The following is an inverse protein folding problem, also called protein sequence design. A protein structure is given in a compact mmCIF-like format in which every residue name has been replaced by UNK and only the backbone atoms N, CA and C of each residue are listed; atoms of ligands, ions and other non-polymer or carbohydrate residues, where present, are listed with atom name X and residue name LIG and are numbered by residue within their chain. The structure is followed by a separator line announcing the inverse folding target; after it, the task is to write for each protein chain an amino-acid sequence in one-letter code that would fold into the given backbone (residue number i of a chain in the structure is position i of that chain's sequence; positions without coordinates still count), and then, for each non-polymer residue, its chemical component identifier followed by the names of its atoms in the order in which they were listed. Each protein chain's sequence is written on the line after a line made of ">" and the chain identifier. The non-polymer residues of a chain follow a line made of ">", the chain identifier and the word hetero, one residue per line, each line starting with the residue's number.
data_IF_462217425167
#
_entry.id   IF_462217425167
#
_cell.length_a   1.000
_cell.length_b   1.000
_cell.length_c   1.000
_cell.angle_alpha   90.00
_cell.angle_beta   90.00
_cell.angle_gamma   90.00
#
_symmetry.space_group_name_H-M   'P 1'
#
loop_
_entity.id
_entity.type
_entity.pdbx_description
1 polymer ?
#
# COMPACT_ATOMS: atom_id res chain seq x y z
N UNK A 1 7.04 124.80 69.04
CA UNK A 1 7.16 124.67 67.76
C UNK A 1 7.44 123.65 67.85
N UNK A 2 7.13 121.97 66.85
CA UNK A 2 6.55 122.58 65.77
C UNK A 2 5.16 121.23 66.26
N UNK A 3 4.24 121.23 65.78
CA UNK A 3 2.49 120.42 65.95
C UNK A 3 2.53 119.45 64.60
N UNK A 4 2.29 118.43 65.22
CA UNK A 4 1.74 117.09 64.61
C UNK A 4 1.17 117.17 63.28
N UNK A 5 1.99 116.90 62.13
CA UNK A 5 1.44 117.02 61.03
C UNK A 5 0.58 115.65 60.42
N UNK A 6 -0.59 115.54 60.62
CA UNK A 6 -1.04 114.19 60.35
C UNK A 6 -1.81 114.78 59.37
N UNK A 7 -1.45 114.30 58.19
CA UNK A 7 -1.63 114.42 56.73
C UNK A 7 -3.19 113.59 56.74
N UNK A 8 -4.42 114.05 56.74
CA UNK A 8 -5.79 114.16 56.41
C UNK A 8 -6.01 113.73 55.09
N UNK A 9 -5.51 112.32 54.73
CA UNK A 9 -6.25 112.13 52.90
C UNK A 9 -7.81 112.60 53.44
N UNK A 10 -7.82 113.53 52.18
CA UNK A 10 -9.13 114.06 52.21
C UNK A 10 -10.04 112.70 52.00
N UNK A 11 -11.33 112.88 53.17
CA UNK A 11 -12.60 111.37 53.14
C UNK A 11 -12.86 110.87 51.11
N UNK A 12 -12.85 111.75 50.27
CA UNK A 12 -12.85 111.78 49.15
C UNK A 12 -12.01 110.68 48.17
N UNK A 13 -10.91 110.72 48.57
CA UNK A 13 -9.69 110.09 47.91
C UNK A 13 -9.58 108.28 48.33
N UNK A 14 -10.16 108.72 49.86
CA UNK A 14 -10.15 107.15 50.61
C UNK A 14 -11.23 106.27 50.19
N UNK A 15 -12.64 107.37 49.83
CA UNK A 15 -13.65 106.59 49.42
C UNK A 15 -12.87 105.89 47.74
N UNK A 16 -12.67 106.74 46.94
CA UNK A 16 -12.52 106.70 45.57
C UNK A 16 -11.46 104.97 45.56
N UNK A 17 -11.04 105.25 46.62
CA UNK A 17 -9.51 103.85 46.71
C UNK A 17 -10.98 102.53 47.51
N UNK A 18 -11.42 103.09 48.28
CA UNK A 18 -12.58 102.02 48.60
C UNK A 18 -13.16 100.97 47.66
N UNK A 19 -13.68 101.93 46.67
CA UNK A 19 -15.10 101.70 45.52
C UNK A 19 -14.19 101.07 44.71
N UNK A 20 -12.84 101.71 44.25
CA UNK A 20 -11.95 100.55 43.47
C UNK A 20 -11.39 99.30 43.91
N UNK A 21 -11.44 99.41 45.52
CA UNK A 21 -10.59 98.04 45.96
C UNK A 21 -12.19 96.48 45.87
N UNK A 22 -13.18 97.35 46.46
CA UNK A 22 -13.75 96.39 46.29
C UNK A 22 -14.79 96.62 44.66
N UNK A 23 -14.66 96.98 44.05
CA UNK A 23 -14.59 96.40 42.16
C UNK A 23 -13.39 95.86 41.82
N UNK A 24 -12.61 95.34 41.83
CA UNK A 24 -11.42 94.35 42.02
C UNK A 24 -11.81 93.30 42.67
N UNK A 25 -12.16 93.33 44.00
CA UNK A 25 -12.66 92.20 44.90
C UNK A 25 -13.91 91.60 44.54
N UNK A 26 -14.64 92.46 43.42
CA UNK A 26 -15.60 91.75 43.11
C UNK A 26 -15.12 91.45 41.98
N UNK A 27 -14.26 91.40 40.72
CA UNK A 27 -13.87 90.93 39.60
C UNK A 27 -13.41 89.85 39.79
N UNK A 28 -12.27 89.65 40.88
CA UNK A 28 -11.82 88.42 41.45
C UNK A 28 -12.29 87.42 41.89
N UNK A 29 -13.71 87.96 42.44
CA UNK A 29 -14.53 86.81 43.00
C UNK A 29 -15.31 86.31 41.66
N UNK A 30 -15.55 86.60 40.88
CA UNK A 30 -16.48 85.99 39.44
C UNK A 30 -15.07 85.49 38.68
N UNK A 31 -14.21 86.05 38.55
CA UNK A 31 -13.04 85.26 37.76
C UNK A 31 -12.79 83.66 38.77
N UNK A 32 -12.84 83.95 40.03
CA UNK A 32 -12.88 82.26 41.04
C UNK A 32 -13.42 81.14 40.60
N UNK A 33 -14.82 82.15 40.67
CA UNK A 33 -16.19 81.27 40.46
C UNK A 33 -16.11 80.43 38.88
N UNK A 34 -15.80 81.66 37.85
CA UNK A 34 -15.37 80.95 37.04
C UNK A 34 -14.73 79.94 36.26
N UNK A 35 -13.17 79.89 37.34
CA UNK A 35 -12.23 79.22 36.98
C UNK A 35 -12.82 77.92 38.30
N UNK A 36 -13.83 78.31 39.35
CA UNK A 36 -14.01 76.68 39.71
C UNK A 36 -15.00 76.40 38.92
N UNK A 37 -15.90 76.69 38.31
CA UNK A 37 -16.69 76.10 37.15
C UNK A 37 -16.03 75.25 36.20
N UNK A 38 -14.83 75.76 35.61
CA UNK A 38 -13.85 74.62 34.86
C UNK A 38 -13.07 73.95 35.49
N UNK A 39 -13.01 74.19 36.44
CA UNK A 39 -12.41 72.84 37.22
C UNK A 39 -13.15 71.72 37.77
N UNK A 40 -14.49 72.26 37.22
CA UNK A 40 -15.42 70.93 37.72
C UNK A 40 -15.78 70.24 36.09
N UNK A 41 -15.76 71.47 35.66
CA UNK A 41 -16.06 70.51 33.80
C UNK A 41 -14.67 69.47 33.80
N UNK A 42 -13.49 70.34 33.91
CA UNK A 42 -12.08 69.33 33.47
C UNK A 42 -12.39 67.68 34.71
N UNK A 43 -12.64 68.14 36.14
CA UNK A 43 -12.74 66.49 36.37
C UNK A 43 -14.05 65.70 35.73
N UNK A 44 -15.02 66.11 35.51
CA UNK A 44 -16.42 65.14 35.11
C UNK A 44 -15.38 64.91 33.33
N UNK A 45 -14.11 65.82 32.84
CA UNK A 45 -13.91 65.26 31.42
C UNK A 45 -13.01 64.23 31.84
N UNK A 46 -11.94 64.13 32.99
CA UNK A 46 -11.16 63.16 33.22
C UNK A 46 -11.53 62.06 33.63
N UNK A 47 -13.02 61.42 34.18
CA UNK A 47 -13.80 60.95 35.00
C UNK A 47 -14.00 59.94 33.89
N UNK A 48 -14.93 60.78 32.25
CA UNK A 48 -15.07 60.22 31.43
C UNK A 48 -14.24 59.43 30.81
N UNK A 49 -13.39 60.39 30.43
CA UNK A 49 -12.11 59.76 29.92
C UNK A 49 -11.10 58.67 30.69
N UNK A 50 -10.95 58.37 31.54
CA UNK A 50 -10.67 57.44 32.39
C UNK A 50 -11.64 56.04 32.06
N UNK A 51 -12.99 56.18 32.13
CA UNK A 51 -13.91 55.36 32.00
C UNK A 51 -13.82 55.07 30.35
N UNK A 52 -13.43 55.41 29.45
CA UNK A 52 -13.94 55.42 28.07
C UNK A 52 -12.56 54.80 27.82
N UNK A 53 -11.18 55.12 28.22
CA UNK A 53 -10.24 54.22 28.20
C UNK A 53 -10.15 52.78 28.62
N UNK A 54 -10.69 52.78 30.36
CA UNK A 54 -11.27 51.16 30.75
C UNK A 54 -11.85 50.78 29.79
N UNK A 55 -13.05 50.94 29.15
CA UNK A 55 -13.73 50.18 28.52
C UNK A 55 -12.73 50.29 26.48
N UNK A 56 -12.10 51.06 26.93
CA UNK A 56 -11.08 50.83 25.37
C UNK A 56 -10.41 49.40 25.60
N UNK A 57 -9.99 49.44 26.78
CA UNK A 57 -8.57 48.62 26.93
C UNK A 57 -9.31 47.12 26.88
N UNK A 58 -10.28 47.13 27.37
CA UNK A 58 -11.27 45.86 28.08
C UNK A 58 -11.61 45.36 26.39
N UNK A 59 -12.24 46.05 25.46
CA UNK A 59 -12.64 45.42 24.24
C UNK A 59 -11.56 45.32 23.53
N UNK A 60 -10.10 46.02 23.60
CA UNK A 60 -8.96 45.79 22.80
C UNK A 60 -8.68 44.41 23.38
N UNK A 61 -8.79 43.97 24.90
CA UNK A 61 -8.54 42.47 25.22
C UNK A 61 -9.36 41.31 24.67
N UNK A 62 -10.85 41.56 25.09
CA UNK A 62 -12.09 40.65 24.04
C UNK A 62 -11.14 40.58 22.78
N UNK A 63 -10.86 41.29 21.99
CA UNK A 63 -10.84 41.26 20.54
C UNK A 63 -9.58 40.73 20.44
N UNK A 64 -8.03 40.97 21.29
CA UNK A 64 -7.04 40.05 20.87
C UNK A 64 -7.39 38.55 21.39
N UNK A 65 -8.04 38.21 22.15
CA UNK A 65 -8.79 36.91 22.91
C UNK A 65 -9.45 36.23 21.95
N UNK A 66 -10.19 36.63 21.41
CA UNK A 66 -11.59 36.09 20.28
C UNK A 66 -10.34 36.19 19.15
N UNK A 67 -9.40 36.93 18.60
CA UNK A 67 -8.88 36.59 17.48
C UNK A 67 -7.83 35.36 17.65
N UNK A 68 -7.39 34.89 19.08
CA UNK A 68 -6.54 33.79 19.35
C UNK A 68 -7.44 32.30 19.07
N UNK A 69 -8.56 32.73 19.86
CA UNK A 69 -9.82 31.83 19.50
C UNK A 69 -10.08 30.92 18.55
N UNK A 70 -10.01 32.12 17.94
CA UNK A 70 -10.62 31.70 16.21
C UNK A 70 -9.39 31.54 15.15
N UNK A 71 -8.60 31.66 15.74
CA UNK A 71 -7.42 30.76 15.14
C UNK A 71 -7.00 29.86 15.30
N UNK A 72 -6.94 29.90 16.94
CA UNK A 72 -6.89 28.16 17.58
C UNK A 72 -8.08 27.05 17.25
N UNK A 73 -9.34 27.40 16.08
CA UNK A 73 -10.59 26.62 16.12
C UNK A 73 -10.09 26.36 14.87
N UNK A 74 -9.48 27.76 13.68
CA UNK A 74 -9.22 27.30 12.35
C UNK A 74 -7.96 26.50 12.01
N UNK A 75 -7.12 26.15 13.11
CA UNK A 75 -5.93 25.06 13.10
C UNK A 75 -6.27 24.15 13.22
N UNK A 76 -7.31 23.54 14.28
CA UNK A 76 -8.23 22.24 14.69
C UNK A 76 -8.65 21.82 13.31
N UNK A 77 -9.89 22.79 12.60
CA UNK A 77 -10.53 22.38 11.47
C UNK A 77 -9.36 22.30 10.36
N UNK A 78 -8.75 22.55 10.19
CA UNK A 78 -7.64 21.94 9.04
C UNK A 78 -6.83 20.89 9.57
N UNK A 79 -6.45 20.65 10.62
CA UNK A 79 -6.01 19.00 11.06
C UNK A 79 -7.24 17.95 10.76
N UNK A 80 -8.56 18.29 11.35
CA UNK A 80 -9.36 17.87 11.04
C UNK A 80 -9.84 17.20 9.56
N UNK A 81 -9.46 18.25 8.98
CA UNK A 81 -9.61 18.31 6.83
C UNK A 81 -8.28 17.33 6.74
N UNK A 82 -7.06 17.29 7.50
CA UNK A 82 -6.32 16.33 6.87
C UNK A 82 -6.07 14.93 7.46
N UNK A 83 -6.43 15.10 8.82
CA UNK A 83 -7.74 13.46 8.66
C UNK A 83 -8.10 12.66 8.37
N UNK A 84 -9.29 13.58 8.06
CA UNK A 84 -10.38 13.00 6.81
C UNK A 84 -9.90 12.47 5.86
N UNK A 85 -9.00 13.42 4.98
CA UNK A 85 -8.32 13.35 4.01
C UNK A 85 -7.42 11.79 3.96
N UNK A 86 -6.91 11.56 5.18
CA UNK A 86 -5.98 10.34 5.51
C UNK A 86 -6.80 9.32 5.43
N UNK A 87 -7.24 9.22 6.09
CA UNK A 87 -9.20 8.18 6.74
C UNK A 87 -9.12 8.09 5.25
N UNK A 88 -9.83 8.68 4.85
CA UNK A 88 -10.41 8.51 3.54
C UNK A 88 -9.74 7.84 2.17
N UNK A 89 -8.17 8.42 2.07
CA UNK A 89 -7.40 7.15 0.85
C UNK A 89 -7.14 6.26 1.37
N UNK A 90 -7.26 5.92 3.21
CA UNK A 90 -6.34 4.72 3.89
C UNK A 90 -8.08 3.57 3.45
N UNK A 91 -9.26 4.31 3.26
CA UNK A 91 -10.56 3.00 3.20
C UNK A 91 -10.61 3.01 1.41
N UNK A 92 -10.80 4.06 0.83
CA UNK A 92 -10.07 3.43 -0.55
C UNK A 92 -9.31 2.51 -1.11
N UNK A 93 -8.12 2.66 -0.21
CA UNK A 93 -7.36 1.14 -0.33
C UNK A 93 -7.65 0.26 0.08
N UNK A 94 -8.13 -0.08 1.27
CA UNK A 94 -8.74 -1.13 2.31
C UNK A 94 -10.24 -1.80 1.10
N UNK A 95 -10.96 -0.46 0.41
CA UNK A 95 -12.01 -1.21 -0.46
C UNK A 95 -11.61 -1.80 -1.80
N UNK A 96 -10.48 -1.15 -2.52
CA UNK A 96 -9.61 -1.75 -3.21
C UNK A 96 -9.04 -3.08 -3.21
N UNK A 97 -8.35 -3.62 -2.06
CA UNK A 97 -7.80 -4.37 -1.88
C UNK A 97 -9.46 -5.62 -1.37
N UNK A 98 -10.13 -5.67 -0.50
CA UNK A 98 -11.48 -6.73 -0.67
C UNK A 98 -11.76 -6.64 -1.54
N UNK A 99 -11.76 -5.24 -2.83
CA UNK A 99 -12.32 -5.94 -3.99
C UNK A 99 -11.69 -6.66 -5.05
N UNK A 100 -10.28 -6.63 -4.69
CA UNK A 100 -9.50 -8.10 -5.76
C UNK A 100 -9.66 -8.59 -5.08
N UNK A 101 -9.40 -9.36 -3.54
CA UNK A 101 -10.05 -10.38 -2.61
C UNK A 101 -11.20 -11.43 -3.16
N UNK A 102 -11.98 -10.32 -3.26
CA UNK A 102 -13.32 -10.70 -3.77
C UNK A 102 -13.51 -10.96 -5.18
N UNK A 103 -12.83 -10.67 -5.59
CA UNK A 103 -13.09 -11.11 -7.06
C UNK A 103 -11.88 -12.43 -7.49
N UNK A 104 -11.17 -12.48 -6.77
CA UNK A 104 -10.09 -14.06 -6.62
C UNK A 104 -11.33 -14.97 -6.02
N UNK A 105 -11.69 -14.86 -4.93
CA UNK A 105 -12.62 -15.75 -4.15
C UNK A 105 -13.27 -16.49 -5.25
N UNK A 106 -14.27 -15.51 -6.07
CA UNK A 106 -14.95 -15.68 -6.79
C UNK A 106 -15.33 -16.83 -8.09
N UNK A 107 -13.85 -16.01 -8.54
CA UNK A 107 -12.82 -17.08 -9.93
C UNK A 107 -12.52 -18.57 -9.11
N UNK A 108 -12.25 -18.37 -7.75
CA UNK A 108 -11.63 -19.64 -7.30
C UNK A 108 -12.83 -20.42 -7.32
N UNK A 109 -13.68 -20.13 -6.63
CA UNK A 109 -15.44 -20.61 -6.16
C UNK A 109 -16.15 -21.09 -7.79
N UNK A 110 -15.92 -20.19 -8.87
CA UNK A 110 -16.15 -20.95 -10.17
C UNK A 110 -15.30 -21.84 -10.50
N UNK A 111 -13.81 -21.65 -11.00
CA UNK A 111 -13.55 -23.16 -10.98
C UNK A 111 -13.59 -24.26 -10.09
N UNK A 112 -13.14 -23.93 -8.70
CA UNK A 112 -13.86 -25.36 -7.59
C UNK A 112 -15.36 -25.89 -7.99
N UNK A 113 -16.71 -25.52 -8.12
CA UNK A 113 -17.55 -26.00 -8.80
C UNK A 113 -17.55 -26.76 -10.36
N UNK A 114 -16.39 -25.79 -11.01
CA UNK A 114 -16.92 -26.53 -12.34
C UNK A 114 -15.77 -27.85 -12.09
N UNK A 115 -14.66 -28.18 -11.73
CA UNK A 115 -13.91 -29.46 -11.14
C UNK A 115 -14.37 -30.28 -10.48
N UNK A 116 -15.75 -30.07 -9.52
CA UNK A 116 -16.46 -30.75 -8.69
C UNK A 116 -17.38 -31.36 -9.48
N UNK A 117 -17.98 -30.80 -10.68
CA UNK A 117 -19.07 -31.29 -11.41
C UNK A 117 -18.41 -32.24 -12.39
N UNK A 118 -16.75 -32.02 -13.06
CA UNK A 118 -16.51 -33.01 -13.83
C UNK A 118 -15.73 -34.03 -12.81
N UNK A 119 -15.45 -34.05 -11.71
CA UNK A 119 -15.58 -35.07 -10.84
C UNK A 119 -16.32 -36.06 -10.48
N UNK A 120 -17.40 -35.53 -10.46
CA UNK A 120 -19.17 -35.57 -10.15
C UNK A 120 -18.82 -36.95 -11.65
N UNK A 121 -19.53 -36.20 -12.55
CA UNK A 121 -19.38 -37.27 -13.74
C UNK A 121 -18.32 -37.91 -13.77
N UNK A 122 -17.49 -37.62 -13.66
CA UNK A 122 -15.98 -38.83 -13.73
C UNK A 122 -16.74 -40.26 -12.60
N UNK A 123 -16.56 -40.09 -11.58
CA UNK A 123 -17.36 -40.28 -10.40
C UNK A 123 -18.48 -41.32 -11.21
N UNK A 124 -19.42 -40.72 -11.53
CA UNK A 124 -20.70 -41.25 -12.18
C UNK A 124 -20.93 -42.50 -13.14
N UNK A 125 -19.16 -41.98 -13.93
CA UNK A 125 -18.75 -42.60 -14.95
C UNK A 125 -18.35 -44.58 -14.69
N UNK A 126 -17.40 -43.90 -14.09
CA UNK A 126 -16.36 -44.96 -13.14
C UNK A 126 -17.49 -46.06 -12.21
N UNK A 127 -18.51 -45.08 -11.49
CA UNK A 127 -19.38 -46.23 -11.02
C UNK A 127 -20.51 -47.12 -12.43
N UNK A 128 -20.55 -46.78 -13.05
CA UNK A 128 -21.17 -47.28 -14.38
C UNK A 128 -20.44 -47.78 -14.88
N UNK A 129 -19.20 -48.50 -14.69
CA UNK A 129 -18.05 -49.17 -15.81
C UNK A 129 -17.42 -48.86 -16.59
N UNK A 130 -17.79 -47.32 -17.07
CA UNK A 130 -17.66 -46.46 -17.94
C UNK A 130 -16.30 -46.05 -17.91
N UNK A 131 -15.13 -45.21 -18.69
CA UNK A 131 -14.15 -44.80 -18.41
C UNK A 131 -14.49 -43.32 -17.78
N UNK A 132 -13.24 -42.76 -16.95
CA UNK A 132 -13.75 -41.61 -15.93
C UNK A 132 -13.67 -40.33 -16.82
N UNK A 133 -12.57 -40.20 -17.94
CA UNK A 133 -12.29 -39.07 -18.73
C UNK A 133 -12.29 -39.58 -19.99
N UNK A 134 -12.18 -38.57 -21.00
CA UNK A 134 -11.78 -39.04 -22.64
C UNK A 134 -10.43 -39.51 -22.40
N UNK A 135 -9.74 -39.43 -21.87
CA UNK A 135 -8.25 -39.24 -21.90
C UNK A 135 -7.85 -40.84 -21.36
N UNK A 136 -8.53 -40.79 -20.12
CA UNK A 136 -8.98 -42.24 -19.94
C UNK A 136 -9.85 -43.20 -21.18
N UNK A 137 -10.04 -42.92 -21.91
CA UNK A 137 -10.50 -43.89 -23.07
C UNK A 137 -9.37 -43.74 -23.95
N UNK A 138 -9.23 -43.22 -24.65
CA UNK A 138 -7.38 -43.61 -25.20
C UNK A 138 -6.39 -44.61 -24.89
N UNK A 139 -6.21 -43.98 -23.36
CA UNK A 139 -5.31 -44.96 -22.14
C UNK A 139 -6.11 -46.75 -22.91
N UNK A 140 -7.49 -46.31 -22.12
CA UNK A 140 -7.95 -48.07 -22.30
C UNK A 140 -7.75 -48.30 -24.19
N UNK A 141 -7.85 -47.57 -25.27
CA UNK A 141 -7.39 -48.15 -26.04
C UNK A 141 -6.32 -48.76 -26.61
N UNK A 142 -5.48 -47.92 -25.78
CA UNK A 142 -3.96 -48.36 -26.38
C UNK A 142 -3.28 -49.68 -25.62
N UNK A 143 -4.38 -49.67 -24.66
CA UNK A 143 -3.85 -50.77 -23.40
C UNK A 143 -4.55 -52.01 -24.31
N UNK A 144 -5.87 -52.22 -25.09
CA UNK A 144 -6.20 -53.06 -25.82
C UNK A 144 -5.69 -53.43 -27.04
N UNK A 145 -5.08 -52.39 -28.18
CA UNK A 145 -4.21 -52.87 -28.69
C UNK A 145 -3.03 -53.36 -28.70
N UNK A 146 -2.17 -52.91 -27.48
CA UNK A 146 -1.14 -53.76 -26.60
C UNK A 146 -1.61 -55.19 -26.48
N UNK A 147 -2.94 -55.77 -25.97
CA UNK A 147 -3.57 -56.72 -25.51
C UNK A 147 -3.29 -57.56 -26.39
N UNK A 148 -3.85 -57.50 -27.65
CA UNK A 148 -4.30 -57.86 -29.22
C UNK A 148 -2.72 -57.95 -29.81
N UNK A 149 -1.96 -56.93 -29.83
CA UNK A 149 -0.80 -57.36 -30.09
C UNK A 149 0.08 -58.36 -29.47
N UNK A 150 0.16 -58.41 -28.30
CA UNK A 150 0.60 -59.60 -27.49
C UNK A 150 -0.19 -61.03 -26.96
N UNK A 151 -1.54 -60.92 -27.52
CA UNK A 151 -2.09 -62.29 -28.14
C UNK A 151 -1.84 -62.67 -29.24
N UNK A 152 -1.81 -61.67 -30.10
CA UNK A 152 -1.58 -62.99 -31.66
C UNK A 152 -0.07 -63.04 -31.63
N UNK A 153 0.90 -62.17 -31.18
CA UNK A 153 2.30 -62.59 -31.11
C UNK A 153 2.67 -64.25 -29.95
N UNK A 154 1.74 -64.22 -28.71
CA UNK A 154 1.46 -65.53 -28.30
C UNK A 154 1.17 -66.39 -28.79
N UNK A 155 -0.08 -66.55 -29.72
CA UNK A 155 -0.31 -67.42 -30.44
C UNK A 155 0.75 -68.18 -32.21
N UNK A 156 1.01 -67.11 -32.53
CA UNK A 156 2.06 -67.37 -33.45
C UNK A 156 3.57 -67.98 -33.06
N UNK A 157 3.89 -67.65 -32.00
CA UNK A 157 4.68 -68.51 -30.70
C UNK A 157 4.30 -69.97 -30.81
N UNK A 158 3.44 -69.98 -30.28
CA UNK A 158 2.51 -71.39 -29.98
C UNK A 158 2.45 -72.24 -31.46
N UNK A 159 1.51 -71.58 -32.06
CA UNK A 159 2.20 -72.26 -33.86
C UNK A 159 3.08 -72.38 -34.76
N UNK A 160 3.96 -71.31 -34.61
CA UNK A 160 5.47 -71.67 -34.77
C UNK A 160 6.32 -72.97 -34.09
N UNK A 161 6.04 -73.12 -32.72
CA UNK A 161 6.49 -74.37 -31.99
C UNK A 161 5.58 -75.67 -32.38
N UNK A 162 4.16 -75.59 -32.50
CA UNK A 162 3.64 -76.67 -33.02
C UNK A 162 3.83 -77.24 -34.92
N UNK A 163 4.22 -76.20 -35.31
CA UNK A 163 4.51 -76.56 -36.72
C UNK A 163 6.29 -76.89 -36.62
N UNK A 164 6.88 -76.96 -35.76
CA UNK A 164 8.41 -77.02 -35.65
C UNK A 164 9.55 -76.56 -36.48
N UNK A 165 8.90 -75.23 -36.82
CA UNK A 165 9.50 -74.17 -37.69
C UNK A 165 10.18 -73.56 -36.32
N UNK A 166 11.54 -73.10 -36.42
CA UNK A 166 12.13 -72.72 -35.39
C UNK A 166 12.32 -71.15 -36.32
N UNK A 167 11.93 -70.19 -35.10
CA UNK A 167 12.19 -68.26 -35.78
C UNK A 167 13.23 -67.95 -36.30
N UNK A 168 13.59 -68.32 -37.56
CA UNK A 168 14.99 -67.93 -38.30
C UNK A 168 15.23 -65.94 -37.80
N UNK A 169 15.93 -65.86 -37.39
CA UNK A 169 16.24 -64.30 -37.30
C UNK A 169 16.41 -63.72 -38.06
N UNK A 170 15.85 -62.07 -38.80
CA UNK A 170 15.81 -62.00 -39.43
C UNK A 170 17.17 -61.44 -40.06
N UNK A 171 18.52 -61.61 -39.31
CA UNK A 171 19.81 -61.53 -40.00
C UNK A 171 20.39 -63.01 -40.72
N UNK A 172 19.43 -64.17 -40.34
CA UNK A 172 19.73 -65.30 -41.15
C UNK A 172 19.28 -65.65 -42.45
N UNK A 173 19.95 -65.78 -43.72
CA UNK A 173 19.60 -65.82 -45.04
C UNK A 173 19.79 -67.36 -45.15
N UNK A 174 17.84 -67.68 -45.75
CA UNK A 174 17.77 -69.02 -45.65
C UNK A 174 18.92 -69.39 -46.49
N UNK A 175 20.23 -70.01 -46.60
CA UNK A 175 20.95 -70.61 -47.68
C UNK A 175 21.28 -71.98 -47.54
N UNK A 176 21.32 -73.05 -48.29
CA UNK A 176 21.71 -74.58 -48.03
C UNK A 176 23.38 -74.34 -48.29
N UNK A 177 23.75 -73.02 -48.49
CA UNK A 177 25.78 -73.16 -48.37
C UNK A 177 26.57 -73.24 -47.27
N UNK A 178 27.46 -74.10 -47.28
CA UNK A 178 27.90 -74.29 -46.09
C UNK A 178 28.73 -72.84 -45.59
N UNK A 179 28.36 -72.23 -44.01
CA UNK A 179 28.83 -70.84 -43.68
C UNK A 179 30.36 -70.85 -43.93
N UNK A 180 30.92 -69.68 -44.23
CA UNK A 180 32.49 -69.68 -44.81
C UNK A 180 33.16 -69.60 -43.32
N UNK A 181 34.39 -70.18 -43.29
CA UNK A 181 35.22 -69.68 -41.96
C UNK A 181 34.86 -68.24 -41.38
N UNK A 182 34.51 -67.43 -40.34
CA UNK A 182 34.68 -65.95 -40.19
C UNK A 182 36.20 -65.01 -40.19
N UNK A 183 37.17 -66.60 -40.00
CA UNK A 183 38.47 -66.24 -39.98
C UNK A 183 39.10 -67.36 -40.60
N UNK A 184 40.13 -66.92 -41.43
CA UNK A 184 40.88 -67.69 -41.79
C UNK A 184 42.14 -67.19 -41.51
N UNK A 185 42.52 -66.50 -40.21
CA UNK A 185 43.63 -66.19 -39.60
C UNK A 185 43.75 -66.89 -38.19
N UNK A 186 44.91 -67.78 -38.11
CA UNK A 186 45.22 -67.68 -36.61
C UNK A 186 44.82 -66.66 -35.51
N UNK A 187 44.43 -67.25 -34.13
CA UNK A 187 43.71 -66.39 -33.55
C UNK A 187 45.41 -65.70 -32.60
N UNK A 188 46.45 -66.42 -33.06
CA UNK A 188 48.07 -65.44 -32.12
C UNK A 188 48.36 -64.42 -32.79
N UNK A 189 48.19 -63.59 -33.98
CA UNK A 189 48.04 -62.69 -34.61
C UNK A 189 47.67 -61.59 -33.57
N UNK A 190 48.61 -60.46 -33.40
CA UNK A 190 48.18 -59.91 -32.46
C UNK A 190 47.62 -58.41 -33.03
N UNK A 191 46.86 -58.95 -34.36
CA UNK A 191 45.41 -57.60 -34.89
C UNK A 191 44.46 -57.18 -33.27
N UNK A 192 44.34 -55.98 -33.29
CA UNK A 192 43.70 -55.57 -32.15
C UNK A 192 42.09 -55.87 -32.62
N UNK A 193 41.64 -56.96 -31.51
CA UNK A 193 40.40 -57.30 -31.53
C UNK A 193 39.23 -55.84 -31.65
N UNK A 194 38.32 -55.41 -32.48
CA UNK A 194 37.25 -54.56 -32.20
C UNK A 194 36.52 -54.85 -31.01
N UNK A 195 36.83 -53.94 -29.91
CA UNK A 195 36.06 -53.82 -28.89
C UNK A 195 34.80 -54.12 -28.73
N UNK A 196 34.16 -55.24 -28.16
CA UNK A 196 32.77 -56.04 -28.40
C UNK A 196 31.66 -55.37 -28.22
N UNK A 197 30.59 -55.32 -27.77
CA UNK A 197 29.42 -54.87 -27.41
C UNK A 197 29.73 -53.78 -26.51
N UNK A 198 30.37 -54.00 -25.24
CA UNK A 198 30.79 -53.32 -24.01
C UNK A 198 32.18 -52.58 -23.95
N UNK A 199 32.28 -52.11 -25.23
CA UNK A 199 33.86 -51.30 -25.40
C UNK A 199 34.07 -50.03 -23.78
N UNK A 200 34.82 -49.83 -24.04
CA UNK A 200 35.34 -48.89 -22.89
C UNK A 200 34.90 -47.15 -23.17
N UNK A 201 33.87 -47.11 -22.75
CA UNK A 201 33.56 -45.81 -22.72
C UNK A 201 33.86 -44.38 -22.65
N UNK A 202 34.59 -43.92 -23.31
CA UNK A 202 34.85 -42.60 -22.54
C UNK A 202 33.33 -41.32 -22.25
N UNK A 203 33.40 -41.22 -21.01
CA UNK A 203 32.21 -40.10 -20.63
C UNK A 203 32.13 -38.65 -21.68
N UNK A 204 31.43 -38.49 -22.65
CA UNK A 204 31.49 -37.44 -23.04
C UNK A 204 31.30 -36.36 -22.10
N UNK A 205 32.11 -35.03 -22.03
CA UNK A 205 31.92 -34.34 -21.94
C UNK A 205 30.89 -32.98 -21.75
N UNK A 206 30.27 -32.49 -20.70
CA UNK A 206 29.25 -32.14 -20.57
C UNK A 206 29.15 -31.00 -21.60
N UNK A 207 28.45 -30.50 -22.64
CA UNK A 207 28.08 -29.99 -23.55
C UNK A 207 27.73 -28.40 -23.06
N UNK A 208 28.12 -27.56 -24.22
CA UNK A 208 28.23 -25.89 -23.48
C UNK A 208 26.29 -25.57 -22.88
N UNK A 209 25.30 -26.47 -23.63
CA UNK A 209 23.72 -26.31 -23.29
C UNK A 209 23.84 -26.52 -21.56
N UNK A 210 24.53 -27.13 -20.56
CA UNK A 210 24.47 -27.44 -19.67
C UNK A 210 24.46 -26.16 -18.70
N UNK A 211 25.03 -24.98 -19.30
CA UNK A 211 25.48 -23.81 -18.42
C UNK A 211 23.94 -23.28 -18.28
N UNK A 212 23.19 -23.23 -19.04
CA UNK A 212 21.86 -22.75 -19.00
C UNK A 212 20.82 -23.35 -17.82
N UNK A 213 21.18 -25.06 -17.74
CA UNK A 213 20.25 -25.60 -17.03
C UNK A 213 20.14 -24.91 -15.50
N UNK A 214 19.22 -24.07 -14.68
CA UNK A 214 20.09 -24.28 -13.51
C UNK A 214 18.70 -24.90 -12.83
N UNK A 215 19.00 -25.51 -11.82
CA UNK A 215 18.57 -26.02 -10.75
C UNK A 215 16.91 -25.57 -10.01
N UNK A 216 15.45 -26.03 -10.29
CA UNK A 216 14.58 -25.21 -9.69
C UNK A 216 14.93 -25.09 -8.25
N UNK A 217 14.70 -23.57 -7.79
CA UNK A 217 14.57 -23.70 -6.51
C UNK A 217 13.47 -24.43 -5.83
N UNK A 218 13.77 -24.94 -4.37
CA UNK A 218 11.84 -25.36 -3.56
C UNK A 218 11.44 -24.33 -3.33
N UNK A 219 9.80 -24.61 -3.18
CA UNK A 219 9.20 -23.38 -2.74
C UNK A 219 9.23 -23.49 -1.18
N UNK A 220 9.48 -22.69 -0.37
CA UNK A 220 9.03 -22.42 1.22
C UNK A 220 7.75 -22.72 1.16
N UNK A 221 6.85 -23.81 1.83
CA UNK A 221 5.67 -24.18 2.52
C UNK A 221 5.57 -23.04 3.54
N UNK A 222 4.10 -22.49 3.83
CA UNK A 222 3.68 -21.56 4.88
C UNK A 222 3.04 -23.00 5.58
N UNK A 223 3.45 -22.94 7.08
CA UNK A 223 2.55 -23.69 8.12
C UNK A 223 2.03 -23.21 9.04
#
# INVERSE_FOLDING_TARGET
>A
MHVESSSTLTDDQTFRRENYSFCTQRKTKILEDRLSGKKEVLLEKELVLEEVISLTKKLRKQASDGRAQALALSKKVNEFQGRIRDTTRRMMATVSELSMHQATALKLQQEKTARERELQEATWRAEHGEPPTEAAVWDLYRLEQKSVAASTQRLERAEAETSGEAPIPPSMVRTMAEPRPNAYIPDELGIPKPYGGQGPFKPTEGGTTMRHIRMPKPREIEI
#
